data_IF_129894700373
#
_entry.id   IF_129894700373
#
_cell.length_a   1.000
_cell.length_b   1.000
_cell.length_c   1.000
_cell.angle_alpha   90.00
_cell.angle_beta   90.00
_cell.angle_gamma   90.00
#
_symmetry.space_group_name_H-M   'P 1'
#
loop_
_entity.id
_entity.type
_entity.pdbx_description
1 polymer ?
#
# COMPACT_ATOMS: atom_id res chain seq x y z
N UNK A 1 -3.56 24.90 1.63
CA UNK A 1 -2.51 23.88 1.96
C UNK A 1 -2.66 23.18 3.34
N UNK A 2 -3.09 23.88 3.92
CA UNK A 2 -3.27 22.95 5.54
C UNK A 2 -3.48 21.92 5.96
N UNK A 3 -4.90 21.78 5.05
CA UNK A 3 -5.55 20.59 5.22
C UNK A 3 -5.28 19.41 5.27
N UNK A 4 -3.99 18.95 3.69
CA UNK A 4 -3.09 18.10 3.70
C UNK A 4 -2.26 17.31 4.38
N UNK A 5 -2.03 18.37 5.14
CA UNK A 5 -0.89 17.99 6.63
C UNK A 5 -1.71 17.62 7.58
N UNK A 6 -2.64 18.45 7.97
CA UNK A 6 -3.37 17.60 8.83
C UNK A 6 -3.88 16.65 8.88
N UNK A 7 -4.23 16.05 7.56
CA UNK A 7 -4.87 14.53 7.26
C UNK A 7 -3.88 13.69 7.14
N UNK A 8 -3.10 14.05 6.90
CA UNK A 8 -1.63 13.06 6.69
C UNK A 8 -1.22 12.70 8.29
N UNK A 9 -1.15 13.73 9.27
CA UNK A 9 -0.66 13.35 10.57
C UNK A 9 -1.92 12.45 10.71
N UNK A 10 -3.18 12.96 10.80
CA UNK A 10 -4.50 12.06 11.06
C UNK A 10 -3.89 10.82 10.91
N UNK A 11 -4.21 10.53 9.85
CA UNK A 11 -4.21 8.76 9.08
C UNK A 11 -2.57 8.29 9.91
N UNK A 12 -2.01 8.68 10.25
CA UNK A 12 -0.60 8.20 11.15
C UNK A 12 -0.71 7.89 12.69
N UNK A 13 -1.75 8.87 12.88
CA UNK A 13 -1.96 8.46 14.45
C UNK A 13 -3.08 7.50 14.52
N UNK A 14 -3.85 7.32 13.82
CA UNK A 14 -4.82 6.14 13.65
C UNK A 14 -4.13 4.81 12.92
N UNK A 15 -3.08 4.72 12.22
CA UNK A 15 -2.45 3.64 12.24
C UNK A 15 -1.44 3.37 13.75
N UNK A 16 -0.82 4.54 14.00
CA UNK A 16 -0.25 3.77 15.43
C UNK A 16 -1.15 3.34 16.39
N UNK A 17 -2.51 4.00 16.51
CA UNK A 17 -3.34 3.35 17.93
C UNK A 17 -4.10 2.42 17.42
N UNK A 18 -3.98 1.86 16.18
CA UNK A 18 -4.97 0.75 15.27
C UNK A 18 -3.84 -0.55 15.60
N UNK A 19 -4.70 -1.67 15.96
CA UNK A 19 -4.34 -2.69 16.25
C UNK A 19 -3.43 -3.37 15.22
N UNK A 20 -2.29 -4.45 15.51
CA UNK A 20 -1.19 -5.22 14.40
C UNK A 20 -2.04 -5.33 12.81
N UNK A 21 -3.06 -5.92 13.37
CA UNK A 21 -3.71 -6.53 12.38
C UNK A 21 -4.35 -5.78 11.11
N UNK A 22 -4.38 -3.94 11.38
CA UNK A 22 -5.04 -3.11 10.81
C UNK A 22 -3.58 -2.36 10.07
N UNK A 23 -2.98 -2.43 10.29
CA UNK A 23 -1.37 -2.63 9.90
C UNK A 23 -1.19 -3.50 8.63
N UNK A 24 -1.51 -5.07 9.02
CA UNK A 24 -0.67 -5.62 7.99
C UNK A 24 -2.31 -5.80 6.55
N UNK A 25 -3.53 -4.94 6.93
CA UNK A 25 -4.17 -4.46 5.81
C UNK A 25 -3.66 -3.65 5.14
N UNK A 26 -2.78 -2.50 5.38
CA UNK A 26 -2.36 -1.48 4.62
C UNK A 26 -1.42 -2.10 3.29
N UNK A 27 -0.20 -2.81 3.24
CA UNK A 27 -0.22 -3.53 2.26
C UNK A 27 -0.79 -4.45 0.93
N UNK A 28 -1.85 -5.24 1.70
CA UNK A 28 -3.25 -5.63 1.09
C UNK A 28 -3.72 -4.68 0.31
N UNK A 29 -4.15 -3.54 0.75
CA UNK A 29 -5.35 -2.52 0.30
C UNK A 29 -4.64 -1.55 -0.41
N UNK A 30 -2.79 -1.83 -0.44
CA UNK A 30 -1.80 -1.17 -1.78
C UNK A 30 -1.81 -1.90 -2.53
N UNK A 31 -1.69 -3.33 -2.48
CA UNK A 31 -1.52 -4.13 -3.52
C UNK A 31 -3.00 -4.13 -4.52
N UNK A 32 -3.91 -4.31 -3.68
CA UNK A 32 -5.14 -3.79 -4.48
C UNK A 32 -5.36 -2.57 -4.92
N UNK A 33 -4.82 -1.72 -4.47
CA UNK A 33 -4.42 -0.35 -5.23
C UNK A 33 -3.79 -0.08 -6.43
N UNK A 34 -2.58 -1.00 -6.66
CA UNK A 34 -2.14 -1.78 -7.78
C UNK A 34 -2.60 -1.82 -9.16
N UNK A 35 -3.96 -2.89 -9.27
CA UNK A 35 -5.07 -2.75 -10.49
C UNK A 35 -5.09 -1.86 -10.43
N UNK A 36 -6.13 -0.98 -9.71
CA UNK A 36 -6.98 -0.01 -9.55
C UNK A 36 -5.64 1.22 -10.41
N UNK A 37 -4.71 1.57 -10.11
CA UNK A 37 -3.48 2.29 -10.77
C UNK A 37 -3.53 2.16 -12.22
N UNK A 38 -3.00 0.66 -12.46
CA UNK A 38 -2.98 0.02 -14.11
C UNK A 38 -4.01 0.50 -14.29
N UNK A 39 -5.42 0.40 -14.21
CA UNK A 39 -6.37 1.17 -14.62
C UNK A 39 -6.30 2.54 -14.93
N UNK A 40 -6.49 3.12 -14.34
CA UNK A 40 -6.56 4.47 -14.24
C UNK A 40 -5.33 5.04 -14.65
N UNK A 41 -4.58 4.47 -14.73
CA UNK A 41 -2.86 5.10 -16.18
C UNK A 41 -3.44 4.48 -17.79
N UNK A 42 -4.28 3.43 -18.01
CA UNK A 42 -4.62 2.76 -19.01
C UNK A 42 -5.70 3.73 -19.72
N UNK A 43 -6.60 4.44 -18.86
CA UNK A 43 -7.61 5.50 -19.08
C UNK A 43 -7.09 6.43 -19.90
N UNK A 44 -5.79 7.01 -19.33
CA UNK A 44 -5.07 8.38 -19.43
C UNK A 44 -4.39 9.12 -20.51
N UNK A 45 -4.31 7.30 -21.77
CA UNK A 45 -4.05 7.61 -22.85
C UNK A 45 -2.83 8.05 -23.34
N UNK A 46 -2.25 8.02 -22.15
CA UNK A 46 -0.58 7.66 -22.42
C UNK A 46 0.08 6.62 -22.89
N UNK A 47 0.65 6.59 -24.17
CA UNK A 47 1.13 5.60 -24.73
C UNK A 47 2.27 5.26 -24.64
N UNK A 48 2.85 5.37 -23.37
CA UNK A 48 4.11 5.19 -22.53
C UNK A 48 4.26 3.93 -21.66
N UNK A 49 4.89 2.98 -21.84
CA UNK A 49 5.21 1.75 -21.37
C UNK A 49 4.48 1.35 -19.57
N UNK A 50 3.28 0.84 -19.49
CA UNK A 50 2.65 0.48 -18.30
C UNK A 50 3.75 0.60 -16.75
N UNK A 51 4.69 0.11 -17.14
CA UNK A 51 5.65 -0.62 -16.42
C UNK A 51 7.00 0.53 -16.42
N UNK A 52 7.36 1.64 -15.95
CA UNK A 52 8.74 2.19 -16.11
C UNK A 52 9.58 1.33 -14.79
N UNK A 53 10.50 0.87 -15.21
CA UNK A 53 11.42 0.59 -14.38
C UNK A 53 11.48 0.49 -12.80
N UNK A 54 10.96 2.23 -12.61
CA UNK A 54 11.45 2.70 -11.52
C UNK A 54 9.69 1.94 -10.81
N UNK A 55 8.57 2.11 -11.68
CA UNK A 55 7.36 1.46 -10.82
C UNK A 55 7.51 -0.04 -10.83
N UNK A 56 8.42 -0.67 -11.39
CA UNK A 56 8.82 -1.89 -10.69
C UNK A 56 9.47 -2.80 -9.55
N UNK A 57 10.11 -1.26 -9.14
CA UNK A 57 11.12 -1.34 -8.14
C UNK A 57 9.94 -1.27 -6.92
N UNK A 58 8.99 -0.30 -7.36
CA UNK A 58 8.09 0.21 -6.53
C UNK A 58 7.09 -1.21 -5.92
N UNK A 59 6.49 -1.48 -6.86
CA UNK A 59 5.73 -3.12 -7.03
C UNK A 59 6.53 -4.18 -6.04
N UNK A 60 8.03 -4.48 -6.61
CA UNK A 60 8.85 -5.12 -5.45
C UNK A 60 8.98 -4.45 -4.14
N UNK A 61 9.12 -4.00 -4.33
CA UNK A 61 9.60 -3.42 -2.62
C UNK A 61 8.00 -3.15 -1.72
N UNK A 62 7.08 -3.09 -2.64
CA UNK A 62 5.11 -3.32 -1.62
C UNK A 62 5.49 -4.58 -1.67
N UNK A 63 5.74 -5.67 -2.65
CA UNK A 63 5.49 -7.14 -2.35
C UNK A 63 6.30 -8.01 -1.70
N UNK A 64 7.61 -7.40 -1.15
CA UNK A 64 8.55 -7.59 -0.02
C UNK A 64 7.50 -6.80 1.16
N UNK A 65 7.08 -5.96 1.38
CA UNK A 65 6.07 -5.51 2.49
C UNK A 65 5.08 -6.78 2.64
N UNK A 66 4.35 -6.99 1.60
CA UNK A 66 3.39 -7.93 1.51
C UNK A 66 3.84 -9.35 2.47
N UNK A 67 4.73 -10.15 2.09
CA UNK A 67 5.61 -11.08 2.26
C UNK A 67 5.80 -11.09 3.76
N UNK A 68 6.23 -9.70 4.27
CA UNK A 68 6.47 -9.66 5.67
C UNK A 68 5.74 -9.63 6.43
N UNK A 69 4.33 -8.84 5.83
CA UNK A 69 3.40 -8.53 6.72
C UNK A 69 2.11 -9.86 6.59
N UNK A 70 2.13 -10.87 5.77
CA UNK A 70 1.55 -12.77 5.76
C UNK A 70 3.25 -13.34 6.97
N UNK A 71 4.03 -12.84 6.73
CA UNK A 71 4.93 -14.12 7.53
C UNK A 71 4.63 -13.65 9.40
N UNK A 72 4.36 -12.01 9.56
CA UNK A 72 4.18 -11.41 10.65
C UNK A 72 2.25 -12.51 11.09
N UNK A 73 2.02 -12.25 10.16
CA UNK A 73 -0.06 -12.52 10.54
C UNK A 73 0.36 -14.17 10.89
N UNK A 74 0.87 -15.42 9.80
CA UNK A 74 1.43 -16.45 10.17
C UNK A 74 2.32 -17.22 11.31
N UNK A 75 3.12 -16.24 11.97
CA UNK A 75 4.33 -16.25 12.80
C UNK A 75 2.83 -16.10 14.29
N UNK A 76 1.53 -15.78 14.46
CA UNK A 76 0.71 -16.06 15.44
C UNK A 76 0.81 -14.87 16.18
N UNK A 77 1.50 -13.62 15.68
CA UNK A 77 1.32 -12.31 16.61
C UNK A 77 0.00 -11.28 16.38
N UNK A 78 -0.64 -12.50 15.28
CA UNK A 78 -1.63 -11.71 14.73
C UNK A 78 -3.12 -12.82 15.13
N UNK A 79 -4.02 -12.42 16.24
CA UNK A 79 -5.16 -13.27 17.05
C UNK A 79 -6.12 -12.30 16.09
N UNK A 80 -6.56 -13.11 14.68
CA UNK A 80 -7.90 -12.20 14.67
C UNK A 80 -9.20 -13.03 15.92
#
# INVERSE_FOLDING_TARGET
MSSGVLGSLFCLFILYASQIEYVALIPILLTCGLPVFIWSRKEKNDGQPIFTKKELIYLIMLLLCDIIVVALFIGGYLKV
#
